data_IF_703658245119
#
_entry.id   IF_703658245119
#
_cell.length_a   1.000
_cell.length_b   1.000
_cell.length_c   1.000
_cell.angle_alpha   90.00
_cell.angle_beta   90.00
_cell.angle_gamma   90.00
#
_symmetry.space_group_name_H-M   'P 1'
#
loop_
_entity.id
_entity.type
_entity.pdbx_description
1 polymer ?
#
# COMPACT_ATOMS: atom_id res chain seq x y z
N UNK A 1 12.17 15.24 70.91
CA UNK A 1 11.99 14.03 69.59
C UNK A 1 10.94 14.40 68.82
N UNK A 2 10.36 15.05 68.84
CA UNK A 2 8.74 15.78 67.56
C UNK A 2 9.05 16.37 66.07
N UNK A 3 10.10 16.88 66.28
CA UNK A 3 10.80 17.56 64.83
C UNK A 3 10.63 16.61 63.59
N UNK A 4 11.42 15.74 64.12
CA UNK A 4 11.75 14.80 62.68
C UNK A 4 11.02 13.97 61.92
N UNK A 5 9.58 13.93 62.98
CA UNK A 5 8.62 13.34 62.29
C UNK A 5 7.67 14.31 61.59
N UNK A 6 7.87 14.99 61.94
CA UNK A 6 7.04 15.92 61.13
C UNK A 6 7.66 16.60 59.77
N UNK A 7 9.17 16.56 59.84
CA UNK A 7 10.40 16.99 58.40
C UNK A 7 9.94 15.60 57.73
N UNK A 8 10.18 14.01 57.96
CA UNK A 8 9.79 13.15 57.44
C UNK A 8 8.74 12.95 56.79
N UNK A 9 7.07 13.29 56.98
CA UNK A 9 6.06 13.46 56.46
C UNK A 9 5.94 14.93 55.88
N UNK A 10 6.75 15.70 55.60
CA UNK A 10 6.79 16.80 55.07
C UNK A 10 7.45 16.51 53.67
N UNK A 11 8.62 15.96 54.01
CA UNK A 11 9.21 14.82 52.79
C UNK A 11 8.77 13.98 51.86
N UNK A 12 8.06 13.25 52.73
CA UNK A 12 7.50 12.27 51.94
C UNK A 12 6.13 12.92 50.78
N UNK A 13 5.31 14.11 51.58
CA UNK A 13 4.63 14.18 50.93
C UNK A 13 4.74 15.77 49.35
N UNK A 14 6.32 15.90 49.65
CA UNK A 14 6.79 16.24 48.79
C UNK A 14 7.29 15.41 47.31
N UNK A 15 7.80 14.55 47.72
CA UNK A 15 8.51 13.45 47.12
C UNK A 15 7.67 12.78 46.29
N UNK A 16 6.31 12.16 46.88
CA UNK A 16 4.97 11.98 46.50
C UNK A 16 4.46 12.69 45.21
N UNK A 17 4.35 14.15 45.46
CA UNK A 17 3.86 15.14 44.41
C UNK A 17 5.03 15.20 43.02
N UNK A 18 6.15 15.00 43.19
CA UNK A 18 6.94 15.06 42.45
C UNK A 18 6.85 13.98 41.43
N UNK A 19 6.93 12.87 42.17
CA UNK A 19 6.95 11.57 41.34
C UNK A 19 5.45 11.41 40.46
N UNK A 20 4.27 11.60 41.06
CA UNK A 20 2.99 11.90 40.34
C UNK A 20 3.31 12.63 39.18
N UNK A 21 3.53 14.33 39.18
CA UNK A 21 3.82 15.45 38.34
C UNK A 21 4.72 15.20 37.31
N UNK A 22 5.59 13.40 37.27
CA UNK A 22 6.33 13.11 36.63
C UNK A 22 6.01 12.54 35.76
N UNK A 23 5.43 11.15 36.26
CA UNK A 23 4.14 10.21 35.71
C UNK A 23 3.50 10.89 34.53
N UNK A 24 2.56 11.34 35.21
CA UNK A 24 1.80 12.87 34.18
C UNK A 24 2.23 13.29 33.02
N UNK A 25 3.56 13.85 33.11
CA UNK A 25 4.42 14.57 32.68
C UNK A 25 4.78 13.45 31.48
N UNK A 26 5.34 12.33 31.42
CA UNK A 26 5.77 10.79 31.13
C UNK A 26 4.03 10.46 29.90
N UNK A 27 3.42 10.50 30.38
CA UNK A 27 2.35 10.21 29.45
C UNK A 27 1.60 10.79 28.69
N UNK A 28 1.58 12.61 29.38
CA UNK A 28 1.19 13.46 28.30
C UNK A 28 2.76 13.41 26.90
N UNK A 29 3.71 13.45 27.73
CA UNK A 29 4.98 13.16 26.57
C UNK A 29 4.67 11.90 25.62
N UNK A 30 4.74 10.77 26.49
CA UNK A 30 4.34 9.76 25.55
C UNK A 30 3.13 9.50 24.08
N UNK A 31 1.77 10.10 24.93
CA UNK A 31 0.92 10.41 23.76
C UNK A 31 0.85 11.60 22.87
N UNK A 32 1.65 12.39 23.07
CA UNK A 32 2.20 13.43 21.98
C UNK A 32 3.42 12.62 21.43
N UNK A 33 4.13 12.07 21.79
CA UNK A 33 5.17 10.69 20.66
C UNK A 33 4.41 10.07 20.06
N UNK A 34 3.06 9.71 21.08
CA UNK A 34 2.27 8.53 19.84
C UNK A 34 1.54 9.04 18.65
N UNK A 35 1.27 10.36 19.06
CA UNK A 35 0.27 11.27 18.30
C UNK A 35 1.29 11.94 17.17
N UNK A 36 2.59 11.95 17.24
CA UNK A 36 3.25 12.65 16.24
C UNK A 36 3.95 11.83 15.37
N UNK A 37 3.88 10.45 16.01
CA UNK A 37 3.87 9.15 14.70
C UNK A 37 2.82 8.62 14.12
N UNK A 38 1.90 8.96 14.88
CA UNK A 38 0.28 8.46 14.35
C UNK A 38 0.06 9.35 13.30
N UNK A 39 1.00 9.57 11.90
CA UNK A 39 0.68 10.19 11.22
C UNK A 39 -0.90 10.35 11.22
N UNK A 40 -1.54 11.66 10.68
CA UNK A 40 -2.98 12.07 11.10
C UNK A 40 -3.62 11.29 9.70
N UNK A 41 -4.83 10.47 10.20
CA UNK A 41 -5.59 9.43 9.88
C UNK A 41 -6.89 10.22 8.61
N UNK A 42 -6.31 11.17 7.67
CA UNK A 42 -7.00 11.55 6.97
C UNK A 42 -6.26 12.44 5.37
N UNK A 43 -5.19 12.94 6.08
CA UNK A 43 -4.10 13.51 5.16
C UNK A 43 -3.24 12.65 4.13
N UNK A 44 -3.05 12.79 3.00
CA UNK A 44 -2.18 12.30 2.34
C UNK A 44 -1.07 13.54 2.75
N UNK A 45 0.03 12.22 2.82
CA UNK A 45 1.40 12.76 3.14
C UNK A 45 2.29 13.33 2.04
N UNK A 46 3.21 14.28 1.78
CA UNK A 46 3.99 14.17 0.41
C UNK A 46 4.67 13.54 0.25
N UNK A 47 5.17 12.47 1.29
CA UNK A 47 5.91 11.52 1.13
C UNK A 47 5.05 10.16 0.10
N UNK A 48 3.82 10.35 0.45
CA UNK A 48 2.56 9.13 0.52
C UNK A 48 2.38 9.59 -1.58
N UNK A 49 2.31 11.06 -1.43
CA UNK A 49 2.25 11.50 -3.17
C UNK A 49 3.09 11.37 -3.56
N UNK A 50 4.60 11.06 -3.12
CA UNK A 50 5.80 11.25 -4.46
C UNK A 50 6.11 9.74 -4.32
N UNK A 51 5.98 8.91 -3.25
CA UNK A 51 5.87 7.01 -3.41
C UNK A 51 5.18 6.97 -4.39
N UNK A 52 3.27 7.53 -4.53
CA UNK A 52 2.74 7.43 -5.67
C UNK A 52 3.33 7.33 -6.95
N UNK A 53 3.47 8.52 -7.40
CA UNK A 53 4.32 9.09 -8.43
C UNK A 53 5.23 8.29 -8.72
N UNK A 54 6.34 7.77 -7.32
CA UNK A 54 7.53 6.64 -8.62
C UNK A 54 7.25 5.10 -8.91
N UNK A 55 6.37 4.80 -8.12
CA UNK A 55 5.89 3.79 -8.30
C UNK A 55 4.59 3.67 -9.80
N UNK A 56 4.32 4.82 -9.88
CA UNK A 56 3.43 5.17 -11.57
C UNK A 56 4.50 5.14 -12.76
N UNK A 57 5.63 5.59 -12.06
CA UNK A 57 6.42 5.55 -13.28
C UNK A 57 7.11 4.63 -13.81
N UNK A 58 7.46 3.91 -12.55
CA UNK A 58 8.54 2.58 -12.77
C UNK A 58 7.84 1.49 -13.08
N UNK A 59 6.05 1.26 -12.64
CA UNK A 59 5.59 0.09 -13.19
C UNK A 59 5.02 0.79 -14.72
N UNK A 60 4.79 2.44 -15.16
CA UNK A 60 4.61 2.44 -16.56
C UNK A 60 5.55 2.21 -17.39
N UNK A 61 6.87 1.91 -17.03
CA UNK A 61 7.92 1.83 -17.85
C UNK A 61 8.37 0.27 -17.91
N UNK A 62 8.17 -0.57 -16.75
CA UNK A 62 7.84 -1.90 -17.26
C UNK A 62 6.82 -2.66 -17.74
N UNK A 63 5.49 -1.71 -17.66
CA UNK A 63 4.05 -2.17 -18.79
C UNK A 63 4.78 -1.80 -19.93
N UNK A 64 5.56 -1.41 -20.24
CA UNK A 64 5.54 -0.48 -21.50
C UNK A 64 6.94 -1.75 -21.95
N UNK A 65 8.04 -1.95 -21.16
CA UNK A 65 9.23 -3.13 -21.69
C UNK A 65 8.21 -4.83 -21.66
N UNK A 66 7.22 -4.75 -21.40
CA UNK A 66 6.76 -6.27 -20.90
C UNK A 66 5.86 -6.65 -22.10
N UNK A 67 5.12 -5.23 -22.75
CA UNK A 67 4.19 -5.13 -24.12
C UNK A 67 5.09 -5.94 -25.20
N UNK A 68 6.47 -5.80 -25.72
CA UNK A 68 7.04 -6.25 -27.08
C UNK A 68 7.25 -8.01 -26.20
N UNK A 69 7.58 -8.09 -25.33
CA UNK A 69 7.88 -9.50 -24.47
C UNK A 69 7.02 -10.26 -24.48
N UNK A 70 5.41 -9.61 -24.40
CA UNK A 70 4.09 -10.18 -24.80
C UNK A 70 3.90 -10.68 -26.45
N UNK A 71 3.95 -9.89 -27.11
CA UNK A 71 3.71 -9.40 -28.91
C UNK A 71 4.68 -11.44 -29.44
N UNK A 72 6.19 -10.91 -28.94
CA UNK A 72 6.93 -11.81 -29.20
C UNK A 72 6.95 -13.30 -28.95
N UNK A 73 6.38 -13.66 -27.83
CA UNK A 73 5.72 -14.96 -26.90
C UNK A 73 4.55 -15.44 -27.82
N UNK A 74 3.58 -14.37 -27.90
CA UNK A 74 2.62 -14.83 -28.85
C UNK A 74 2.91 -15.22 -29.98
N UNK A 75 3.56 -14.23 -30.82
CA UNK A 75 3.88 -15.22 -32.29
C UNK A 75 4.48 -16.22 -32.29
N UNK A 76 5.71 -17.12 -31.10
CA UNK A 76 5.64 -18.29 -30.98
C UNK A 76 4.59 -19.09 -30.25
N UNK A 77 4.06 -18.98 -29.40
CA UNK A 77 2.88 -19.66 -29.49
C UNK A 77 1.56 -19.59 -29.92
N UNK A 78 1.25 -18.86 -30.74
CA UNK A 78 -0.23 -18.77 -31.79
C UNK A 78 -0.13 -19.83 -32.97
N UNK A 79 1.07 -20.34 -33.57
CA UNK A 79 1.31 -21.34 -34.51
C UNK A 79 1.26 -22.58 -33.98
N UNK A 80 1.23 -22.67 -32.43
CA UNK A 80 1.02 -24.40 -31.69
C UNK A 80 -0.27 -24.09 -31.04
N UNK A 81 -0.97 -22.78 -31.82
CA UNK A 81 -2.53 -23.29 -30.90
C UNK A 81 -2.62 -22.56 -29.49
N UNK A 82 -1.61 -22.42 -29.00
CA UNK A 82 -1.73 -21.80 -27.47
C UNK A 82 -2.12 -19.92 -26.88
N UNK A 83 -1.95 -19.47 -28.06
CA UNK A 83 -2.28 -18.10 -27.81
C UNK A 83 -3.43 -17.67 -26.24
N UNK A 84 -4.15 -18.66 -25.87
CA UNK A 84 -4.69 -18.34 -24.42
C UNK A 84 -3.87 -18.23 -23.33
N UNK A 85 -2.72 -19.34 -23.80
CA UNK A 85 -1.87 -19.57 -22.33
C UNK A 85 -0.66 -17.76 -22.33
N UNK A 86 -0.34 -17.70 -23.69
CA UNK A 86 0.33 -15.95 -23.74
C UNK A 86 0.05 -15.69 -22.46
N UNK A 87 -1.17 -15.29 -22.54
CA UNK A 87 -1.81 -14.05 -21.30
C UNK A 87 -1.63 -14.52 -19.92
N UNK A 88 -1.84 -15.88 -19.82
CA UNK A 88 -1.94 -16.23 -18.36
C UNK A 88 -0.32 -16.10 -17.76
N UNK A 89 0.83 -16.40 -18.75
CA UNK A 89 1.85 -16.62 -18.16
C UNK A 89 2.65 -15.16 -18.16
N UNK A 90 2.13 -14.35 -18.99
CA UNK A 90 3.05 -12.86 -19.11
C UNK A 90 2.17 -11.93 -18.16
N UNK A 91 0.69 -11.95 -17.38
CA UNK A 91 0.26 -10.96 -16.85
C UNK A 91 0.72 -10.48 -15.63
N UNK A 92 1.22 -11.07 -15.12
CA UNK A 92 2.36 -11.15 -13.78
C UNK A 92 2.56 -9.91 -13.67
N UNK A 93 3.55 -9.32 -14.31
CA UNK A 93 3.84 -7.87 -14.33
C UNK A 93 2.76 -6.67 -14.05
N UNK A 94 2.20 -6.77 -14.73
CA UNK A 94 0.65 -5.77 -15.54
C UNK A 94 0.04 -5.84 -14.23
N UNK A 95 -0.18 -6.94 -13.35
CA UNK A 95 -1.16 -6.91 -12.09
C UNK A 95 -0.36 -6.45 -10.33
N UNK A 96 1.07 -6.14 -10.93
CA UNK A 96 2.19 -5.60 -9.54
C UNK A 96 2.20 -4.58 -9.38
N UNK A 97 1.41 -3.25 -9.78
CA UNK A 97 1.49 -1.88 -9.77
C UNK A 97 0.49 -1.85 -7.92
N UNK A 98 -0.70 -2.31 -8.40
CA UNK A 98 -1.79 -2.41 -7.10
C UNK A 98 -1.15 -2.48 -5.98
N UNK A 99 -0.89 -3.92 -6.07
CA UNK A 99 -0.91 -4.30 -5.08
C UNK A 99 0.76 -3.99 -3.66
N UNK A 100 1.72 -3.37 -4.19
CA UNK A 100 2.58 -2.75 -4.08
C UNK A 100 2.18 -1.29 -3.83
N UNK A 101 1.17 -0.59 -4.26
CA UNK A 101 0.94 0.51 -3.76
C UNK A 101 0.20 0.69 -2.45
N UNK A 102 -0.95 -0.43 -2.78
CA UNK A 102 -1.71 -0.97 -1.61
C UNK A 102 -0.79 -0.88 -0.29
N UNK A 103 0.33 -2.31 -0.49
CA UNK A 103 0.78 -2.68 0.54
C UNK A 103 2.15 -1.72 1.39
N UNK A 104 2.49 -0.49 0.46
CA UNK A 104 3.37 0.88 0.92
C UNK A 104 2.85 1.99 1.33
N UNK A 105 1.41 1.89 0.93
CA UNK A 105 0.65 3.23 1.61
C UNK A 105 -0.26 2.85 2.07
N UNK A 106 -0.99 1.94 2.28
CA UNK A 106 -1.89 1.06 3.44
C UNK A 106 -3.06 2.00 3.56
N UNK A 107 -3.81 2.86 2.28
CA UNK A 107 -4.40 3.82 2.04
C UNK A 107 -5.60 3.20 1.20
N UNK A 108 -6.87 3.79 1.41
CA UNK A 108 -8.30 3.07 0.71
C UNK A 108 -7.83 3.96 -0.63
N UNK A 109 -7.85 3.58 -1.54
CA UNK A 109 -7.62 4.12 -3.04
C UNK A 109 -5.78 3.80 -3.90
N UNK A 110 -5.09 3.39 -3.14
CA UNK A 110 -3.51 3.53 -3.34
C UNK A 110 -3.68 2.70 -4.05
N UNK A 111 -4.01 1.20 -4.25
CA UNK A 111 -3.91 -0.23 -5.33
C UNK A 111 -4.90 0.60 -6.74
N UNK A 112 -5.86 1.06 -6.70
CA UNK A 112 -6.48 1.88 -8.10
C UNK A 112 -5.75 3.11 -8.46
N UNK A 113 -4.90 3.88 -8.00
CA UNK A 113 -4.51 4.79 -8.31
C UNK A 113 -3.19 4.71 -8.63
N UNK A 114 -2.14 3.08 -7.94
CA UNK A 114 -1.18 2.83 -8.03
C UNK A 114 -1.46 2.16 -9.87
N UNK A 115 -2.04 2.04 -10.17
CA UNK A 115 -2.79 0.53 -11.01
C UNK A 115 -2.56 1.63 -12.64
N UNK A 116 -3.26 3.00 -12.10
CA UNK A 116 -3.80 3.83 -13.05
C UNK A 116 -2.75 4.41 -13.35
N UNK A 117 -2.33 5.12 -12.69
CA UNK A 117 -0.87 6.08 -12.98
C UNK A 117 0.06 4.61 -13.92
N UNK A 118 0.47 3.78 -13.65
CA UNK A 118 1.22 2.73 -14.47
C UNK A 118 0.23 2.52 -15.49
N UNK A 119 -0.79 2.55 -15.60
CA UNK A 119 -1.50 2.59 -17.44
C UNK A 119 -1.42 3.89 -17.95
N UNK A 120 -1.37 4.65 -17.39
CA UNK A 120 -0.78 5.93 -17.80
C UNK A 120 0.25 6.31 -18.39
N UNK A 121 1.57 5.87 -17.35
CA UNK A 121 2.56 5.99 -17.92
C UNK A 121 2.96 4.96 -19.36
N UNK A 122 2.09 3.84 -19.30
CA UNK A 122 2.31 2.75 -20.88
C UNK A 122 1.86 3.37 -21.76
N UNK A 123 0.50 4.14 -21.59
CA UNK A 123 0.24 5.09 -22.65
C UNK A 123 0.71 6.18 -23.02
N UNK A 124 1.38 6.64 -22.26
CA UNK A 124 1.71 8.02 -22.38
C UNK A 124 3.33 7.55 -23.41
N UNK A 125 4.13 6.56 -23.22
CA UNK A 125 4.86 6.31 -23.72
C UNK A 125 4.67 5.42 -25.24
N UNK A 126 3.59 5.49 -25.63
CA UNK A 126 3.29 5.18 -26.92
C UNK A 126 2.83 3.22 -27.01
N UNK A 127 2.44 2.45 -25.76
CA UNK A 127 2.40 1.36 -25.26
C UNK A 127 1.20 0.52 -26.73
N UNK A 128 1.60 -0.52 -26.68
CA UNK A 128 0.61 -1.50 -27.51
C UNK A 128 -0.68 -1.55 -28.26
N UNK A 129 -1.44 -1.46 -26.47
CA UNK A 129 -2.72 -1.17 -26.24
C UNK A 129 -3.02 -0.38 -26.21
N UNK A 130 -2.57 1.03 -26.30
CA UNK A 130 -2.83 2.51 -25.75
C UNK A 130 -3.46 2.91 -24.92
N UNK A 131 -4.62 3.31 -25.42
CA UNK A 131 -5.98 4.18 -23.67
C UNK A 131 -6.51 2.28 -23.99
N UNK A 132 -6.73 1.29 -24.49
CA UNK A 132 -7.38 0.30 -24.02
C UNK A 132 -6.43 -0.41 -22.68
N UNK A 133 -4.94 0.24 -22.49
CA UNK A 133 -4.76 -0.17 -21.00
C UNK A 133 -5.34 0.70 -20.15
N UNK A 134 -5.38 1.93 -20.25
CA UNK A 134 -6.06 2.72 -18.89
C UNK A 134 -7.75 2.36 -18.28
N UNK A 135 -8.20 1.73 -19.43
CA UNK A 135 -9.58 1.07 -19.17
C UNK A 135 -9.25 -0.31 -18.46
N UNK A 136 -8.50 -1.04 -19.02
CA UNK A 136 -7.79 -2.34 -19.05
C UNK A 136 -7.43 -2.07 -17.10
N UNK A 137 -6.68 -0.97 -17.11
CA UNK A 137 -5.80 -0.74 -15.73
C UNK A 137 -7.45 0.04 -14.70
N UNK A 138 -7.66 0.51 -14.99
CA UNK A 138 -9.02 1.06 -14.19
C UNK A 138 -9.75 0.00 -13.45
N UNK A 139 -10.32 -1.30 -14.20
CA UNK A 139 -11.19 -2.09 -13.83
C UNK A 139 -10.19 -3.07 -13.28
N UNK A 140 -8.64 -3.20 -13.79
CA UNK A 140 -8.22 -4.04 -12.22
C UNK A 140 -7.51 -3.25 -11.24
N UNK A 141 -7.08 -1.56 -11.14
CA UNK A 141 -7.33 -1.48 -10.03
C UNK A 141 -8.20 -1.99 -9.12
N UNK A 142 -9.61 -1.37 -9.78
CA UNK A 142 -11.21 -2.04 -8.78
C UNK A 142 -10.79 -3.12 -8.18
N UNK A 143 -11.07 -3.96 -8.87
CA UNK A 143 -10.30 -5.35 -8.38
C UNK A 143 -9.63 -5.52 -7.21
N UNK A 144 -8.29 -4.88 -7.16
CA UNK A 144 -7.70 -4.68 -6.58
C UNK A 144 -7.39 -4.34 -5.05
N UNK A 145 -8.30 -3.30 -5.42
CA UNK A 145 -8.75 -2.18 -4.41
C UNK A 145 -9.99 -3.03 -3.29
N UNK A 146 -10.72 -3.56 -4.06
CA UNK A 146 -12.04 -4.35 -3.50
C UNK A 146 -11.09 -5.66 -3.20
N UNK A 147 -10.47 -5.89 -3.60
CA UNK A 147 -9.38 -7.47 -2.57
C UNK A 147 -8.93 -7.20 -1.62
N UNK A 148 -8.27 -6.31 -1.39
CA UNK A 148 -7.10 -5.40 -0.39
C UNK A 148 -8.23 -4.63 0.65
N UNK A 149 -9.25 -4.30 0.28
CA UNK A 149 -9.95 -3.60 1.08
C UNK A 149 -10.59 -4.78 2.05
N UNK A 150 -11.22 -6.14 1.15
CA UNK A 150 -11.74 -6.86 1.85
C UNK A 150 -10.96 -7.68 2.80
N UNK A 151 -9.67 -7.94 2.27
CA UNK A 151 -8.55 -8.60 3.22
C UNK A 151 -7.99 -7.74 4.09
N UNK A 152 -7.66 -6.48 3.63
CA UNK A 152 -7.59 -5.13 5.20
C UNK A 152 -8.41 -5.27 6.23
N UNK A 153 -9.62 -5.75 6.41
CA UNK A 153 -10.75 -5.52 7.00
C UNK A 153 -10.35 -7.01 8.16
N UNK A 154 -9.86 -7.68 7.65
CA UNK A 154 -9.47 -8.76 8.58
C UNK A 154 -8.23 -8.77 8.90
N UNK A 155 -7.13 -8.25 8.13
CA UNK A 155 -5.75 -9.00 8.52
C UNK A 155 -4.99 -7.65 9.24
N UNK A 156 -4.79 -6.87 10.33
CA UNK A 156 -4.24 -6.09 10.69
C UNK A 156 -3.39 -7.04 11.83
N UNK A 157 -2.40 -8.01 11.23
CA UNK A 157 -1.84 -8.79 12.20
C UNK A 157 -0.66 -9.41 11.08
N UNK A 158 0.14 -8.84 10.77
CA UNK A 158 1.55 -9.56 10.44
C UNK A 158 1.94 -10.67 9.61
N UNK A 159 1.03 -10.80 8.49
CA UNK A 159 1.82 -11.96 7.43
C UNK A 159 1.96 -11.43 6.24
N UNK A 160 2.67 -12.51 5.33
CA UNK A 160 2.48 -12.05 3.51
C UNK A 160 1.18 -12.40 2.99
N UNK A 161 0.41 -12.91 3.34
CA UNK A 161 -1.15 -13.92 2.85
C UNK A 161 -1.87 -12.64 2.28
N UNK A 162 -1.79 -11.46 2.35
CA UNK A 162 -2.43 -10.29 1.62
C UNK A 162 -2.07 -10.25 0.40
N UNK A 163 -1.32 -10.25 -0.05
CA UNK A 163 -0.59 -10.18 -1.52
C UNK A 163 -1.34 -11.31 -2.74
N UNK A 164 -1.36 -12.53 -1.99
CA UNK A 164 -1.83 -13.28 -2.78
C UNK A 164 -3.25 -13.88 -2.82
N UNK A 165 -4.43 -13.14 -2.10
CA UNK A 165 -5.78 -12.91 -1.81
C UNK A 165 -5.90 -11.86 -2.59
N UNK A 166 -5.65 -10.48 -2.61
CA UNK A 166 -5.96 -9.29 -3.64
C UNK A 166 -5.35 -9.52 -4.90
N UNK A 167 -4.09 -10.41 -5.36
CA UNK A 167 -4.05 -11.30 -6.47
C UNK A 167 -5.43 -12.07 -7.18
N UNK A 168 -5.87 -13.06 -6.47
CA UNK A 168 -7.07 -14.17 -6.44
C UNK A 168 -8.26 -13.46 -6.98
N UNK A 169 -8.41 -12.48 -6.14
CA UNK A 169 -9.99 -11.31 -6.23
C UNK A 169 -10.21 -10.58 -7.54
N UNK A 170 -8.18 -10.49 -8.50
CA UNK A 170 -8.17 -10.01 -9.69
C UNK A 170 -8.73 -10.69 -10.90
N UNK A 171 -7.90 -12.00 -10.69
CA UNK A 171 -8.67 -13.54 -11.74
C UNK A 171 -9.90 -13.26 -12.11
N UNK A 172 -10.78 -12.81 -11.08
CA UNK A 172 -12.05 -13.61 -10.78
C UNK A 172 -12.62 -12.10 -12.37
N UNK A 173 -11.88 -10.80 -12.28
CA UNK A 173 -12.87 -10.05 -13.31
C UNK A 173 -12.21 -10.06 -14.19
N UNK A 174 -11.06 -10.91 -14.70
CA UNK A 174 -10.43 -11.06 -15.68
C UNK A 174 -10.67 -12.47 -16.72
N UNK A 175 -11.89 -12.71 -16.11
CA UNK A 175 -12.73 -13.90 -17.18
C UNK A 175 -13.97 -13.72 -17.24
N UNK A 176 -13.93 -12.48 -17.51
CA UNK A 176 -15.50 -11.95 -18.37
C UNK A 176 -15.44 -10.85 -19.14
#
# INVERSE_FOLDING_TARGET
MVGGFLYRHLYYKRYFIETYNLETRGEMFMEQVETVTAGSKGKWSLREVILMALIGIAFGVIYFIMDPVYTALDAVLVPLGLHQYTIAITIGPWMMAAPLASYLLKRVGAGLIGELLGATGETLLGGYWGVATLISGFIQGIGSELGFTEVCQMVLKDSFYPLEISSCGRSFLLFY
#
